data_IF_194558910703
#
_entry.id   IF_194558910703
#
_cell.length_a   1.000
_cell.length_b   1.000
_cell.length_c   1.000
_cell.angle_alpha   90.00
_cell.angle_beta   90.00
_cell.angle_gamma   90.00
#
_symmetry.space_group_name_H-M   'P 1'
#
loop_
_entity.id
_entity.type
_entity.pdbx_description
1 polymer ?
#
# COMPACT_ATOMS: atom_id res chain seq x y z
N UNK A 1 -12.19 -9.36 52.71
CA UNK A 1 -12.82 -9.40 51.80
C UNK A 1 -11.76 -10.04 50.31
N UNK A 2 -11.38 -11.08 50.39
CA UNK A 2 -10.51 -11.48 49.87
C UNK A 2 -10.71 -12.20 48.22
N UNK A 3 -9.62 -11.61 47.53
CA UNK A 3 -8.90 -12.17 45.84
C UNK A 3 -9.67 -13.37 45.53
N UNK A 4 -9.35 -13.28 43.95
CA UNK A 4 -8.57 -14.01 43.21
C UNK A 4 -8.50 -14.05 41.88
N UNK A 5 -7.45 -13.72 41.17
CA UNK A 5 -6.84 -13.79 39.80
C UNK A 5 -6.91 -15.08 39.56
N UNK A 6 -7.63 -15.69 37.71
CA UNK A 6 -6.81 -16.81 37.67
C UNK A 6 -8.01 -17.26 35.78
N UNK A 7 -7.30 -16.96 34.71
CA UNK A 7 -7.57 -17.85 33.38
C UNK A 7 -7.65 -19.33 33.72
N UNK A 8 -8.33 -19.24 33.23
CA UNK A 8 -8.01 -20.93 32.61
C UNK A 8 -8.72 -21.64 31.20
N UNK A 9 -8.11 -22.28 30.21
CA UNK A 9 -8.56 -22.44 29.56
C UNK A 9 -8.90 -24.03 28.51
N UNK A 10 -9.90 -24.71 27.83
CA UNK A 10 -10.46 -25.86 27.41
C UNK A 10 -11.30 -26.37 27.91
N UNK A 11 -12.00 -27.16 27.71
CA UNK A 11 -11.77 -27.78 26.16
C UNK A 11 -13.09 -28.31 25.33
N UNK A 12 -12.66 -28.79 23.79
CA UNK A 12 -13.28 -29.09 22.67
C UNK A 12 -14.28 -30.72 23.16
N UNK A 13 -15.20 -29.73 22.38
CA UNK A 13 -16.46 -31.54 21.97
C UNK A 13 -17.49 -31.57 22.69
N UNK A 14 -18.70 -30.82 22.81
CA UNK A 14 -20.01 -31.43 21.91
C UNK A 14 -21.17 -31.22 22.39
N UNK A 15 -21.70 -30.36 21.97
CA UNK A 15 -22.80 -29.90 22.13
C UNK A 15 -23.85 -29.60 20.84
N UNK A 16 -24.19 -31.40 20.23
CA UNK A 16 -25.97 -30.85 19.78
C UNK A 16 -26.12 -30.81 18.83
N UNK A 17 -26.63 -31.69 17.75
CA UNK A 17 -27.23 -31.52 16.50
C UNK A 17 -28.66 -30.82 16.57
N UNK A 18 -29.38 -29.69 16.98
CA UNK A 18 -30.05 -29.27 17.05
C UNK A 18 -29.80 -27.68 16.44
N UNK A 19 -30.43 -27.20 15.07
CA UNK A 19 -31.25 -27.39 14.70
C UNK A 19 -30.96 -26.69 13.04
N UNK A 20 -31.66 -28.28 12.13
CA UNK A 20 -31.74 -27.60 10.83
C UNK A 20 -33.44 -27.21 10.99
N UNK A 21 -33.13 -25.32 11.50
CA UNK A 21 -34.24 -25.12 11.09
C UNK A 21 -33.92 -24.81 9.37
N UNK A 22 -35.66 -25.44 8.42
CA UNK A 22 -35.23 -25.23 7.30
C UNK A 22 -36.08 -23.71 6.93
N UNK A 23 -34.42 -22.82 6.86
CA UNK A 23 -35.35 -21.56 6.60
C UNK A 23 -35.59 -21.55 5.19
N UNK A 24 -36.83 -21.95 4.53
CA UNK A 24 -37.26 -21.44 3.46
C UNK A 24 -37.86 -20.42 3.84
N UNK A 25 -36.65 -19.11 3.46
CA UNK A 25 -37.44 -18.17 3.69
C UNK A 25 -36.27 -17.53 2.78
N UNK A 26 -37.09 -17.16 1.20
CA UNK A 26 -36.55 -16.96 0.20
C UNK A 26 -36.76 -14.77 0.52
N UNK A 27 -35.65 -14.72 1.57
CA UNK A 27 -35.35 -13.49 1.54
C UNK A 27 -34.38 -12.79 1.02
N UNK A 28 -34.82 -12.18 0.22
CA UNK A 28 -33.88 -11.09 -0.98
C UNK A 28 -32.27 -11.36 -0.35
N UNK A 29 -31.30 -11.83 -0.89
CA UNK A 29 -30.34 -12.47 -0.22
C UNK A 29 -29.66 -10.64 -0.16
N UNK A 30 -29.36 -9.49 0.28
CA UNK A 30 -28.35 -8.22 0.29
C UNK A 30 -26.97 -8.98 -0.37
N UNK A 31 -27.07 -8.84 -1.51
CA UNK A 31 -25.37 -9.05 -1.86
C UNK A 31 -24.62 -8.01 -1.73
N UNK A 32 -24.98 -7.35 -1.08
CA UNK A 32 -24.10 -5.36 -0.75
C UNK A 32 -23.63 -5.98 0.57
N UNK A 33 -23.77 -7.10 1.41
CA UNK A 33 -23.86 -7.36 2.48
C UNK A 33 -22.44 -9.01 2.13
N UNK A 34 -21.36 -9.37 3.08
CA UNK A 34 -20.63 -10.38 3.08
C UNK A 34 -21.55 -11.14 3.58
N UNK A 35 -21.67 -12.36 3.14
CA UNK A 35 -22.47 -13.41 3.42
C UNK A 35 -21.92 -14.57 3.50
N UNK A 36 -22.04 -15.28 4.27
CA UNK A 36 -21.72 -17.02 4.11
C UNK A 36 -22.47 -18.02 4.35
N UNK A 37 -22.21 -19.61 3.44
CA UNK A 37 -23.53 -20.27 3.68
C UNK A 37 -22.87 -21.85 3.53
N UNK A 38 -23.16 -22.53 4.85
CA UNK A 38 -23.03 -23.76 4.19
C UNK A 38 -23.93 -24.59 3.34
N UNK A 39 -23.48 -25.29 2.33
CA UNK A 39 -23.71 -26.02 1.72
C UNK A 39 -24.56 -27.14 2.14
N UNK A 40 -25.37 -28.59 1.51
CA UNK A 40 -25.78 -29.48 2.09
C UNK A 40 -24.72 -30.34 2.07
N UNK A 41 -23.77 -30.05 0.61
CA UNK A 41 -22.92 -31.12 0.79
C UNK A 41 -21.73 -30.88 1.78
N UNK A 42 -21.78 -30.05 2.35
CA UNK A 42 -20.63 -29.79 3.42
C UNK A 42 -19.69 -28.28 2.84
N UNK A 43 -20.10 -28.19 1.67
CA UNK A 43 -19.09 -26.94 1.28
C UNK A 43 -19.77 -25.39 1.84
N UNK A 44 -18.40 -24.57 1.89
CA UNK A 44 -19.12 -23.23 2.78
C UNK A 44 -18.94 -22.58 1.69
N UNK A 45 -19.11 -21.71 1.18
CA UNK A 45 -19.67 -20.30 -0.02
C UNK A 45 -19.70 -19.24 0.98
N UNK A 46 -18.39 -18.00 0.57
CA UNK A 46 -18.50 -17.02 1.35
C UNK A 46 -18.45 -16.00 0.11
N UNK A 47 -19.10 -15.05 -0.10
CA UNK A 47 -19.53 -14.05 -0.52
C UNK A 47 -19.42 -12.67 0.03
N UNK A 48 -18.22 -11.59 -0.80
CA UNK A 48 -17.27 -10.37 -0.05
C UNK A 48 -17.25 -9.83 -1.19
N UNK A 49 -18.27 -9.03 -1.36
CA UNK A 49 -18.43 -7.70 -2.30
C UNK A 49 -17.40 -6.90 -2.20
N UNK A 50 -16.91 -6.39 -3.43
CA UNK A 50 -15.55 -5.16 -2.98
C UNK A 50 -16.10 -4.11 -2.34
N UNK A 51 -15.74 -3.60 -1.15
CA UNK A 51 -16.14 -1.83 -0.72
C UNK A 51 -15.37 -0.85 -1.57
N UNK A 52 -16.88 -0.19 -2.45
CA UNK A 52 -16.34 1.01 -2.56
C UNK A 52 -15.97 2.16 -1.79
N UNK A 53 -15.06 2.90 -2.30
CA UNK A 53 -14.60 3.83 -1.25
C UNK A 53 -15.60 5.33 -1.40
N UNK A 54 -16.07 5.52 -0.20
CA UNK A 54 -17.31 6.63 -0.39
C UNK A 54 -16.93 7.99 -0.74
N UNK A 55 -17.56 9.04 -1.38
CA UNK A 55 -17.31 10.32 -1.79
C UNK A 55 -16.90 11.14 -0.66
N UNK A 56 -17.88 11.15 0.22
CA UNK A 56 -17.41 11.97 1.59
C UNK A 56 -16.01 11.97 1.80
N UNK A 57 -15.56 11.04 1.79
CA UNK A 57 -14.20 10.78 2.16
C UNK A 57 -12.95 10.73 1.32
N UNK A 58 -13.36 11.84 0.12
CA UNK A 58 -12.67 11.89 -0.51
C UNK A 58 -12.40 13.62 -0.76
N UNK A 59 -11.33 14.22 -0.91
CA UNK A 59 -10.51 15.43 -1.02
C UNK A 59 -10.65 16.39 -2.71
N UNK A 60 -11.56 17.52 -2.65
CA UNK A 60 -11.74 17.96 -4.27
C UNK A 60 -9.86 17.81 -4.75
N UNK A 61 -10.22 17.82 -6.02
CA UNK A 61 -8.43 18.00 -7.04
C UNK A 61 -8.71 19.43 -7.41
N UNK A 62 -7.57 20.43 -6.35
CA UNK A 62 -7.25 21.69 -6.70
C UNK A 62 -6.83 21.88 -8.41
N UNK A 63 -7.79 22.33 -9.15
CA UNK A 63 -7.76 22.63 -10.51
C UNK A 63 -6.82 23.77 -10.97
N UNK A 64 -7.36 24.92 -9.90
CA UNK A 64 -5.82 26.28 -9.82
C UNK A 64 -4.99 25.82 -9.58
N UNK A 65 -4.10 25.02 -9.57
CA UNK A 65 -3.00 24.49 -8.24
C UNK A 65 -2.36 24.06 -9.73
N UNK A 66 -2.91 22.91 -10.39
CA UNK A 66 -2.67 22.45 -11.21
C UNK A 66 -2.51 23.17 -13.01
N UNK A 67 -3.84 24.16 -13.11
CA UNK A 67 -3.34 24.90 -13.86
C UNK A 67 -2.55 26.49 -13.64
N UNK A 68 -2.22 26.27 -12.01
CA UNK A 68 -0.84 27.48 -12.39
C UNK A 68 0.41 27.12 -12.05
N UNK A 69 0.50 25.75 -11.75
CA UNK A 69 1.53 24.91 -12.03
C UNK A 69 1.62 24.17 -13.70
N UNK A 70 0.83 24.26 -14.40
CA UNK A 70 0.77 24.23 -15.83
C UNK A 70 0.78 25.75 -16.40
N UNK A 71 0.24 27.10 -15.92
CA UNK A 71 0.60 27.89 -16.69
C UNK A 71 1.97 28.61 -16.19
N UNK A 72 2.64 28.16 -15.69
CA UNK A 72 4.21 27.53 -15.05
C UNK A 72 4.67 27.03 -16.25
N UNK A 73 4.33 26.33 -16.92
CA UNK A 73 5.03 25.46 -17.84
C UNK A 73 5.54 26.63 -19.14
N UNK A 74 5.57 28.03 -18.72
CA UNK A 74 6.85 28.63 -19.42
C UNK A 74 8.27 28.67 -18.36
N UNK A 75 8.04 27.91 -17.42
CA UNK A 75 8.98 27.06 -16.69
C UNK A 75 9.85 25.83 -17.10
N UNK A 76 9.22 25.01 -17.40
CA UNK A 76 9.80 24.13 -18.47
C UNK A 76 10.94 24.51 -19.40
N UNK A 77 10.75 25.53 -19.63
CA UNK A 77 11.83 26.62 -20.62
C UNK A 77 12.66 27.07 -19.84
N UNK A 78 12.39 28.41 -18.71
CA UNK A 78 13.55 28.19 -17.59
C UNK A 78 14.37 27.28 -16.34
N UNK A 79 13.72 25.98 -16.78
CA UNK A 79 14.01 25.16 -15.85
C UNK A 79 14.97 24.56 -16.80
N UNK A 80 14.40 23.92 -18.06
CA UNK A 80 15.50 23.42 -18.92
C UNK A 80 16.51 24.28 -19.49
N UNK A 81 16.14 25.68 -19.59
CA UNK A 81 16.73 26.27 -19.98
C UNK A 81 18.18 26.45 -18.40
N UNK A 82 17.76 26.71 -17.76
CA UNK A 82 18.97 26.38 -16.19
C UNK A 82 19.74 25.41 -16.51
N UNK A 83 19.41 24.17 -16.52
CA UNK A 83 19.34 22.69 -16.57
C UNK A 83 20.67 23.06 -17.63
N UNK A 84 20.33 23.56 -18.97
CA UNK A 84 21.43 23.71 -20.43
C UNK A 84 22.33 24.66 -19.95
N UNK A 85 21.91 26.36 -19.09
CA UNK A 85 23.02 26.84 -18.53
C UNK A 85 24.10 25.93 -17.59
N UNK A 86 23.38 24.78 -17.01
CA UNK A 86 24.57 24.08 -15.72
C UNK A 86 25.36 22.60 -16.71
N UNK A 87 25.04 23.20 -18.38
CA UNK A 87 25.21 21.79 -18.52
C UNK A 87 27.20 20.82 -19.27
N UNK A 88 27.63 22.27 -18.60
CA UNK A 88 29.86 22.00 -18.45
C UNK A 88 29.74 21.35 -16.63
N UNK A 89 28.98 21.52 -15.76
CA UNK A 89 29.42 21.22 -14.66
C UNK A 89 28.91 20.08 -13.39
N UNK A 90 27.14 21.18 -13.49
CA UNK A 90 26.43 19.74 -12.72
C UNK A 90 25.65 18.35 -13.94
N UNK A 91 26.23 18.65 -14.91
CA UNK A 91 25.39 17.60 -15.91
C UNK A 91 26.07 16.16 -15.42
N UNK A 92 27.31 16.46 -15.07
CA UNK A 92 28.37 15.20 -14.82
C UNK A 92 28.52 14.75 -13.28
N UNK A 93 27.91 15.62 -12.38
CA UNK A 93 27.97 15.26 -11.17
C UNK A 93 26.75 15.23 -10.29
N UNK A 94 25.42 15.71 -11.03
CA UNK A 94 24.07 15.50 -10.17
C UNK A 94 24.16 17.00 -9.13
N UNK A 95 23.10 16.98 -8.67
CA UNK A 95 22.81 17.67 -7.65
C UNK A 95 23.61 17.74 -6.55
N UNK A 96 24.10 18.73 -5.58
CA UNK A 96 24.54 18.46 -3.93
C UNK A 96 23.75 17.45 -3.17
N UNK A 97 24.57 16.86 -2.55
CA UNK A 97 24.25 15.38 -1.81
C UNK A 97 23.08 16.10 -0.54
N UNK A 98 23.52 17.11 -0.03
CA UNK A 98 22.34 17.77 0.76
C UNK A 98 21.07 17.96 0.42
N UNK A 99 20.65 18.91 -0.74
CA UNK A 99 19.27 18.65 -1.54
C UNK A 99 18.80 17.32 -1.94
N UNK A 100 19.70 16.26 -2.22
CA UNK A 100 19.00 14.83 -2.24
C UNK A 100 18.44 14.28 -1.13
N UNK A 101 19.09 14.39 0.45
CA UNK A 101 18.79 14.19 1.70
C UNK A 101 17.57 15.16 2.06
N UNK A 102 17.28 16.08 1.78
CA UNK A 102 15.84 16.87 2.03
C UNK A 102 15.24 16.66 1.23
N UNK A 103 14.86 16.18 -0.25
CA UNK A 103 13.74 15.79 -0.91
C UNK A 103 13.38 14.63 -0.57
N UNK A 104 14.92 13.46 -0.29
CA UNK A 104 13.94 12.20 0.30
C UNK A 104 13.85 11.71 1.47
N UNK A 105 14.14 13.29 2.78
CA UNK A 105 13.92 12.75 3.79
C UNK A 105 15.24 11.11 4.39
N UNK A 106 16.07 11.23 4.18
CA UNK A 106 17.22 10.04 3.83
C UNK A 106 18.48 10.60 4.68
N UNK A 107 19.49 9.81 5.14
CA UNK A 107 20.45 9.76 5.65
C UNK A 107 21.42 10.25 4.70
N UNK A 108 22.56 11.14 5.68
CA UNK A 108 23.92 12.36 4.99
C UNK A 108 25.04 11.08 4.17
N UNK A 109 24.78 9.61 4.39
CA UNK A 109 25.78 8.40 4.17
C UNK A 109 25.47 7.70 2.59
N UNK A 110 23.96 7.51 2.59
CA UNK A 110 23.41 7.19 1.08
C UNK A 110 24.10 7.66 0.00
N UNK A 111 24.14 8.80 -0.42
CA UNK A 111 24.48 9.73 -1.44
C UNK A 111 25.94 9.68 -1.58
N UNK A 112 26.82 9.09 -0.90
CA UNK A 112 28.13 9.08 -1.20
C UNK A 112 28.32 7.52 -1.62
N UNK A 113 29.35 7.62 -2.83
CA UNK A 113 29.68 6.24 -3.32
C UNK A 113 30.54 5.18 -2.61
N UNK A 114 29.84 3.80 -2.41
CA UNK A 114 30.24 2.91 -1.61
C UNK A 114 31.77 2.10 -2.21
N UNK A 115 32.36 2.10 -1.51
CA UNK A 115 33.89 1.52 -2.07
C UNK A 115 33.75 0.49 -2.92
N UNK A 116 34.80 0.04 -3.85
CA UNK A 116 35.19 -0.75 -4.91
C UNK A 116 34.59 -2.66 -4.31
N UNK A 117 35.16 -2.44 -3.37
CA UNK A 117 34.96 -4.11 -2.70
C UNK A 117 33.00 -4.24 -2.53
N UNK A 118 32.37 -3.17 -1.77
CA UNK A 118 31.18 -3.54 -1.64
C UNK A 118 30.28 -3.81 -2.95
N UNK A 119 30.45 -2.81 -3.43
CA UNK A 119 29.80 -2.80 -5.07
C UNK A 119 29.94 -4.30 -5.54
N UNK A 120 31.39 -4.78 -5.71
CA UNK A 120 31.31 -6.23 -6.63
C UNK A 120 30.52 -7.39 -5.91
N UNK A 121 30.11 -6.99 -4.33
CA UNK A 121 28.98 -7.66 -3.87
C UNK A 121 27.65 -7.68 -4.15
N UNK A 122 27.23 -6.15 -4.14
CA UNK A 122 26.39 -6.07 -4.08
C UNK A 122 25.53 -6.12 -6.13
N UNK A 123 26.54 -5.60 -7.01
CA UNK A 123 25.89 -5.60 -8.50
C UNK A 123 25.40 -6.95 -9.28
N UNK A 124 25.69 -8.57 -8.38
CA UNK A 124 24.60 -9.20 -8.90
C UNK A 124 23.30 -8.73 -8.97
N UNK A 125 22.69 -9.34 -10.34
CA UNK A 125 21.23 -9.16 -9.81
C UNK A 125 20.49 -10.23 -9.24
N UNK A 126 19.80 -9.85 -7.93
CA UNK A 126 19.35 -11.10 -7.68
C UNK A 126 18.29 -11.88 -8.35
N UNK A 127 18.18 -13.10 -7.95
CA UNK A 127 17.32 -14.04 -8.81
C UNK A 127 16.01 -13.35 -8.58
N UNK A 128 14.92 -13.48 -9.57
CA UNK A 128 13.93 -12.91 -9.76
C UNK A 128 12.82 -14.44 -8.60
N UNK A 129 12.57 -13.42 -7.53
CA UNK A 129 11.63 -14.11 -6.85
C UNK A 129 10.53 -15.27 -7.52
N UNK A 130 9.78 -14.33 -8.23
CA UNK A 130 8.59 -15.20 -9.39
C UNK A 130 9.01 -15.58 -10.52
N UNK A 131 9.10 -16.85 -10.91
CA UNK A 131 9.03 -17.67 -11.80
C UNK A 131 7.70 -17.84 -12.63
N UNK A 132 7.83 -17.10 -13.90
CA UNK A 132 6.69 -17.49 -14.59
C UNK A 132 6.60 -18.43 -14.98
#
# INVERSE_FOLDING_TARGET
MFSCVRRFNTPLRQIHRQLFLSFSNYEDIDLSKSCTVICKSGAIACWHPERSFPYEHSKPIDLKKIEAEKQSSGVLSKEIECIADLQGSLARTGPRNYILREIFYTGKHEWYTRYREERLHSVAAPAPKRQK
#
